data_IF_098548105856
#
_entry.id   IF_098548105856
#
_cell.length_a   1.000
_cell.length_b   1.000
_cell.length_c   1.000
_cell.angle_alpha   90.00
_cell.angle_beta   90.00
_cell.angle_gamma   90.00
#
_symmetry.space_group_name_H-M   'P 1'
#
loop_
_entity.id
_entity.type
_entity.pdbx_description
1 polymer ?
#
# COMPACT_ATOMS: atom_id res chain seq x y z
N UNK A 1 0.04 6.40 -13.87
CA UNK A 1 0.62 6.56 -12.67
C UNK A 1 -0.08 5.59 -11.57
N UNK A 2 -0.95 4.95 -11.91
CA UNK A 2 -1.88 3.94 -10.66
C UNK A 2 -2.16 2.97 -11.05
N UNK A 3 -0.71 2.19 -12.42
CA UNK A 3 -0.88 1.20 -12.84
C UNK A 3 0.24 0.11 -12.24
N UNK A 4 0.86 0.42 -11.34
CA UNK A 4 1.41 -0.04 -10.41
C UNK A 4 1.63 -0.97 -8.79
N UNK A 5 0.19 -0.61 -8.55
CA UNK A 5 -0.11 -1.10 -7.12
C UNK A 5 -0.92 -2.50 -8.19
N UNK A 6 -1.01 -2.56 -9.09
CA UNK A 6 -1.65 -3.85 -9.84
C UNK A 6 -0.87 -5.40 -9.99
N UNK A 7 0.40 -4.58 -10.05
CA UNK A 7 1.87 -5.72 -10.66
C UNK A 7 2.12 -6.28 -9.48
N UNK A 8 2.20 -5.48 -8.14
CA UNK A 8 3.40 -5.99 -6.69
C UNK A 8 2.14 -7.05 -6.15
N UNK A 9 0.89 -7.25 -6.65
CA UNK A 9 0.05 -8.21 -5.84
C UNK A 9 -0.54 -9.31 -6.73
N UNK A 10 -0.07 -9.20 -8.18
CA UNK A 10 -0.53 -10.34 -9.14
C UNK A 10 0.20 -11.35 -9.02
N UNK A 11 1.75 -10.88 -9.30
CA UNK A 11 2.70 -11.71 -8.78
C UNK A 11 3.13 -12.05 -7.40
N UNK A 12 2.12 -11.78 -6.75
CA UNK A 12 2.72 -12.70 -5.49
C UNK A 12 1.68 -13.15 -4.60
N UNK A 13 0.82 -12.95 -4.85
CA UNK A 13 -0.96 -13.40 -3.62
C UNK A 13 -0.40 -13.02 -2.84
N UNK A 14 0.22 -12.17 -1.90
CA UNK A 14 0.09 -11.69 -0.52
C UNK A 14 -0.43 -10.31 -0.39
N UNK A 15 -0.84 -10.42 1.11
CA UNK A 15 -1.20 -8.87 1.73
C UNK A 15 -0.07 -8.02 1.75
N UNK A 16 -0.63 -6.62 2.02
CA UNK A 16 0.33 -5.30 1.76
C UNK A 16 0.87 -5.11 3.65
N UNK A 17 1.58 -5.15 4.19
CA UNK A 17 1.63 -4.15 5.39
C UNK A 17 1.54 -2.70 5.70
N UNK A 18 1.10 -1.91 6.27
CA UNK A 18 1.40 -0.77 6.46
C UNK A 18 3.05 -0.58 7.18
N UNK A 19 3.01 0.97 6.50
CA UNK A 19 4.55 1.39 7.13
C UNK A 19 3.84 2.43 8.38
N UNK A 20 4.49 2.25 9.72
CA UNK A 20 3.95 2.98 10.53
C UNK A 20 4.86 4.51 10.56
N UNK A 21 4.17 5.60 10.03
CA UNK A 21 4.82 6.69 10.70
C UNK A 21 4.32 7.27 12.29
N UNK A 22 5.48 7.63 13.04
CA UNK A 22 5.16 8.47 14.47
C UNK A 22 4.61 9.68 14.19
N UNK A 23 3.34 10.12 15.33
CA UNK A 23 3.49 11.46 15.70
C UNK A 23 3.31 11.48 16.91
N UNK A 24 4.23 12.34 17.67
CA UNK A 24 4.24 12.85 19.00
C UNK A 24 2.74 12.84 19.87
N UNK A 25 2.51 12.32 20.65
CA UNK A 25 1.14 12.94 21.84
C UNK A 25 1.58 13.51 23.00
N UNK A 26 0.73 15.04 22.23
CA UNK A 26 0.79 16.08 23.15
C UNK A 26 -0.45 15.28 24.47
N UNK A 27 -0.40 15.33 25.64
CA UNK A 27 -1.15 15.29 26.23
C UNK A 27 -1.24 16.43 27.39
N UNK A 28 -2.71 16.76 26.93
CA UNK A 28 -3.46 17.60 28.02
C UNK A 28 -5.02 17.17 28.57
N UNK A 29 -4.82 17.32 30.07
CA UNK A 29 -5.81 16.70 31.16
C UNK A 29 -7.19 17.35 30.88
N UNK A 30 -7.88 16.88 30.69
CA UNK A 30 -9.56 17.20 30.99
C UNK A 30 -10.26 16.82 31.98
N UNK A 31 -10.37 17.25 33.34
CA UNK A 31 -11.42 18.00 34.14
C UNK A 31 -12.38 16.60 34.15
N UNK A 32 -12.89 16.19 35.55
CA UNK A 32 -13.25 15.46 36.29
C UNK A 32 -14.89 15.55 36.65
N UNK A 33 -15.25 15.72 35.10
CA UNK A 33 -16.92 16.53 35.00
C UNK A 33 -17.52 15.79 33.68
N UNK A 34 -16.66 14.92 32.86
CA UNK A 34 -17.33 14.04 31.68
C UNK A 34 -17.57 12.43 32.49
N UNK A 35 -17.84 11.89 33.61
CA UNK A 35 -18.69 10.49 33.74
C UNK A 35 -19.68 10.30 33.30
N UNK A 36 -20.94 11.11 33.06
CA UNK A 36 -21.98 10.76 33.26
C UNK A 36 -23.30 11.13 31.59
N UNK A 37 -22.30 10.11 31.03
CA UNK A 37 -22.77 9.68 29.39
C UNK A 37 -22.19 8.20 29.16
N UNK A 38 -22.67 7.44 29.89
CA UNK A 38 -22.15 5.35 29.24
C UNK A 38 -23.73 5.21 29.45
N UNK A 39 -24.73 5.40 29.00
CA UNK A 39 -25.62 4.31 28.59
C UNK A 39 -25.40 3.74 27.67
N UNK A 40 -25.07 1.95 28.21
CA UNK A 40 -25.47 0.49 27.36
C UNK A 40 -24.88 0.29 26.09
N UNK A 41 -23.49 -0.03 26.65
CA UNK A 41 -22.94 -1.22 26.05
C UNK A 41 -23.73 -2.50 25.60
N UNK A 42 -24.74 -2.27 24.58
CA UNK A 42 -25.31 -3.61 24.38
C UNK A 42 -24.26 -4.65 23.91
N UNK A 43 -24.18 -5.59 24.92
CA UNK A 43 -23.40 -7.28 24.48
C UNK A 43 -23.51 -7.20 22.87
N UNK A 44 -22.63 -7.99 22.44
CA UNK A 44 -22.45 -7.70 21.18
C UNK A 44 -22.46 -9.31 20.78
N UNK A 45 -23.34 -9.62 20.20
CA UNK A 45 -23.95 -11.08 20.16
C UNK A 45 -22.51 -11.75 19.26
N UNK A 46 -22.72 -13.15 19.59
CA UNK A 46 -21.65 -13.77 19.56
C UNK A 46 -22.78 -15.23 17.81
N UNK A 47 -21.12 -15.77 17.17
CA UNK A 47 -22.05 -16.99 16.53
C UNK A 47 -22.42 -18.16 17.08
N UNK A 48 -21.88 -18.37 18.75
CA UNK A 48 -21.98 -19.46 19.65
C UNK A 48 -24.03 -19.10 19.56
N UNK A 49 -24.69 -18.27 19.71
CA UNK A 49 -25.89 -17.81 20.39
C UNK A 49 -27.40 -18.44 18.83
N UNK A 50 -26.15 -18.96 17.58
CA UNK A 50 -26.96 -19.47 16.22
C UNK A 50 -27.06 -18.56 15.36
N UNK A 51 -27.25 -18.42 14.36
CA UNK A 51 -27.53 -17.50 13.14
C UNK A 51 -28.64 -16.26 13.81
N UNK A 52 -28.23 -14.92 13.77
CA UNK A 52 -29.11 -14.03 13.94
C UNK A 52 -30.08 -13.69 12.52
N UNK A 53 -31.71 -13.38 13.23
CA UNK A 53 -32.47 -12.69 12.18
C UNK A 53 -31.53 -11.26 11.12
N UNK A 54 -31.53 -11.82 9.71
CA UNK A 54 -31.29 -10.49 8.67
C UNK A 54 -31.80 -9.29 9.24
N UNK A 55 -30.75 -8.47 8.96
CA UNK A 55 -30.72 -7.07 9.11
C UNK A 55 -30.42 -6.23 7.94
N UNK A 56 -31.37 -5.49 7.29
CA UNK A 56 -31.16 -4.48 6.02
C UNK A 56 -31.04 -3.24 6.61
N UNK A 57 -30.08 -2.18 6.61
CA UNK A 57 -30.14 -0.82 6.73
C UNK A 57 -30.95 0.28 5.50
N UNK A 58 -32.01 0.72 5.95
CA UNK A 58 -32.48 1.42 4.73
C UNK A 58 -31.65 2.44 3.90
N UNK A 59 -31.41 2.55 2.82
CA UNK A 59 -30.76 3.59 2.20
C UNK A 59 -31.48 4.93 2.41
N UNK A 60 -30.00 5.72 2.86
CA UNK A 60 -30.34 7.03 2.94
C UNK A 60 -30.07 7.61 2.27
N UNK A 61 -31.43 8.63 1.13
CA UNK A 61 -31.25 8.96 0.24
C UNK A 61 -30.40 10.45 -0.07
N UNK A 62 -30.10 10.86 1.36
CA UNK A 62 -29.32 12.35 1.59
C UNK A 62 -27.86 11.86 0.77
N UNK A 63 -27.56 10.42 0.85
CA UNK A 63 -26.24 10.35 0.50
C UNK A 63 -25.44 10.61 -0.84
N UNK A 64 -24.30 11.28 -1.06
CA UNK A 64 -23.96 11.45 -1.73
C UNK A 64 -23.69 9.92 -2.95
N UNK A 65 -24.72 10.18 -4.63
CA UNK A 65 -24.07 9.27 -5.39
C UNK A 65 -23.02 8.81 -6.11
N UNK A 66 -22.39 8.06 -6.37
CA UNK A 66 -20.90 7.99 -7.14
C UNK A 66 -19.42 8.60 -5.82
N UNK A 67 -18.50 8.31 -6.42
CA UNK A 67 -17.20 8.78 -5.78
C UNK A 67 -16.80 9.74 -7.16
N UNK A 68 -15.61 10.56 -6.91
CA UNK A 68 -15.33 10.98 -7.77
C UNK A 68 -13.89 10.71 -7.75
N UNK A 69 -12.98 10.42 -9.01
CA UNK A 69 -11.95 10.02 -8.54
C UNK A 69 -11.02 11.24 -8.33
N UNK A 70 -9.93 10.88 -7.75
CA UNK A 70 -8.88 12.18 -7.60
C UNK A 70 -8.61 12.55 -8.87
N UNK A 71 -7.77 14.15 -9.16
CA UNK A 71 -7.81 14.71 -9.82
C UNK A 71 -6.16 14.43 -10.42
N UNK A 72 -5.60 14.41 -11.57
CA UNK A 72 -4.14 13.92 -11.70
C UNK A 72 -3.13 14.97 -11.16
N UNK A 73 -3.34 15.83 -10.55
CA UNK A 73 -2.82 16.74 -10.05
C UNK A 73 -2.78 16.76 -8.33
N UNK A 74 -3.45 15.77 -7.77
CA UNK A 74 -3.59 15.94 -6.59
C UNK A 74 -2.71 15.74 -5.53
N UNK A 75 -2.02 16.31 -4.79
CA UNK A 75 -0.84 16.78 -4.15
C UNK A 75 0.11 15.52 -3.83
N UNK A 76 -0.94 14.19 -3.21
CA UNK A 76 -0.64 13.15 -3.12
C UNK A 76 -0.02 12.03 -4.47
N UNK A 77 -0.72 12.42 -5.23
CA UNK A 77 -0.58 11.79 -6.86
C UNK A 77 0.76 11.99 -7.18
N UNK A 78 0.98 13.25 -6.86
CA UNK A 78 2.50 13.67 -7.22
C UNK A 78 3.78 13.76 -7.02
N UNK A 79 4.56 12.93 -8.22
CA UNK A 79 6.11 12.66 -8.04
C UNK A 79 6.76 13.72 -7.29
N UNK A 80 7.22 13.09 -6.07
CA UNK A 80 7.88 14.04 -5.02
C UNK A 80 9.52 13.57 -4.63
N UNK A 81 9.95 12.65 -5.55
CA UNK A 81 11.51 12.07 -5.71
C UNK A 81 12.30 12.21 -7.09
N UNK A 82 13.39 12.52 -7.15
CA UNK A 82 13.98 12.58 -8.48
C UNK A 82 13.47 11.54 -9.47
N UNK A 83 13.61 10.69 -10.90
CA UNK A 83 13.25 9.56 -11.32
C UNK A 83 14.03 8.55 -10.70
N UNK A 84 15.71 8.83 -10.38
CA UNK A 84 16.46 7.48 -10.06
C UNK A 84 16.34 7.16 -8.68
N UNK A 85 15.07 8.06 -7.48
CA UNK A 85 15.02 7.39 -6.50
C UNK A 85 13.58 6.66 -6.43
N UNK A 86 13.54 5.74 -5.35
CA UNK A 86 12.14 5.18 -5.26
C UNK A 86 11.36 5.35 -4.73
N UNK A 87 10.24 5.13 -5.20
CA UNK A 87 8.62 5.45 -4.96
C UNK A 87 8.05 4.47 -4.79
N UNK A 88 6.60 5.08 -4.64
CA UNK A 88 5.67 3.63 -4.75
C UNK A 88 6.03 2.63 -3.53
N UNK A 89 6.73 2.80 -3.00
CA UNK A 89 7.52 1.87 -2.06
C UNK A 89 6.12 0.80 -0.81
N UNK A 90 5.70 -0.88 -1.36
CA UNK A 90 4.96 -1.30 -0.49
C UNK A 90 5.69 -2.32 -0.07
N UNK A 91 4.99 -3.19 0.94
CA UNK A 91 5.56 -4.21 1.63
C UNK A 91 4.72 -5.60 2.07
N UNK A 92 4.90 -6.60 1.59
CA UNK A 92 4.18 -7.50 1.13
C UNK A 92 4.86 -8.85 2.27
N UNK A 93 4.00 -9.26 2.87
CA UNK A 93 4.45 -10.66 3.91
C UNK A 93 4.53 -11.73 3.00
N UNK A 94 5.63 -12.91 3.20
CA UNK A 94 5.96 -14.15 2.51
C UNK A 94 5.53 -15.19 3.40
N UNK A 95 6.04 -14.92 4.91
CA UNK A 95 6.32 -16.02 5.68
C UNK A 95 6.26 -14.86 7.10
N UNK A 96 6.43 -15.36 8.21
CA UNK A 96 6.59 -14.47 9.72
C UNK A 96 8.41 -14.42 9.78
N UNK A 97 9.70 -14.70 8.82
CA UNK A 97 10.35 -14.67 8.51
C UNK A 97 10.87 -14.11 7.27
N UNK A 98 9.96 -13.71 6.61
CA UNK A 98 10.49 -13.15 5.56
C UNK A 98 9.23 -12.13 4.79
N UNK A 99 9.86 -10.97 4.08
CA UNK A 99 9.00 -10.16 3.78
C UNK A 99 9.61 -9.41 2.67
N UNK A 100 8.50 -9.18 1.63
CA UNK A 100 8.77 -8.56 0.02
C UNK A 100 9.16 -7.28 0.49
N UNK A 101 10.11 -6.56 0.08
CA UNK A 101 10.14 -4.61 -0.01
C UNK A 101 10.38 -4.61 -1.67
N UNK A 102 8.83 -3.57 -2.23
CA UNK A 102 8.92 -3.48 -3.69
C UNK A 102 8.97 -2.07 -4.14
N UNK A 103 9.59 -1.22 -5.10
CA UNK A 103 9.26 0.08 -5.55
C UNK A 103 9.58 0.12 -6.67
N UNK A 104 9.40 1.34 -7.41
CA UNK A 104 9.76 2.08 -8.47
C UNK A 104 10.59 2.74 -8.40
N UNK A 105 11.66 3.07 -9.47
CA UNK A 105 12.62 3.67 -10.27
C UNK A 105 11.81 4.16 -11.67
N UNK A 106 12.40 5.53 -11.79
CA UNK A 106 12.30 5.72 -13.37
C UNK A 106 11.05 6.56 -13.11
N UNK A 107 10.38 6.77 -14.59
CA UNK A 107 9.17 7.37 -15.20
C UNK A 107 8.75 6.76 -15.69
N UNK A 108 7.22 6.24 -15.62
CA UNK A 108 6.26 5.59 -17.03
C UNK A 108 6.19 6.63 -17.35
N UNK A 109 6.11 6.05 -19.31
CA UNK A 109 5.80 6.51 -20.57
C UNK A 109 4.26 6.29 -20.68
N UNK A 110 3.60 7.59 -21.51
CA UNK A 110 2.42 7.17 -21.98
C UNK A 110 2.73 8.07 -23.01
N UNK A 111 2.38 7.19 -24.41
CA UNK A 111 2.19 7.72 -26.10
C UNK A 111 2.11 6.73 -26.75
N UNK A 112 1.98 7.48 -28.05
CA UNK A 112 2.14 6.56 -29.14
C UNK A 112 2.82 6.09 -29.40
N UNK A 113 4.45 6.28 -29.46
CA UNK A 113 5.71 5.58 -28.87
C UNK A 113 6.31 5.10 -27.86
N UNK A 114 6.17 4.19 -27.11
CA UNK A 114 7.13 4.33 -25.78
C UNK A 114 8.43 3.33 -25.84
N UNK A 115 9.31 3.53 -24.83
CA UNK A 115 10.62 2.77 -25.32
C UNK A 115 10.97 2.15 -23.88
N UNK A 116 10.79 0.90 -23.49
CA UNK A 116 10.77 0.42 -21.77
C UNK A 116 12.06 0.70 -21.40
N UNK A 117 12.29 1.09 -20.33
CA UNK A 117 13.34 1.25 -19.85
C UNK A 117 14.11 0.05 -19.41
N UNK A 118 15.60 -0.04 -19.42
CA UNK A 118 16.37 -1.08 -19.18
C UNK A 118 16.24 -1.61 -17.67
N UNK A 119 15.51 -2.21 -16.97
CA UNK A 119 15.98 -3.01 -15.97
C UNK A 119 16.71 -2.93 -15.05
N UNK A 120 18.21 -3.47 -15.58
CA UNK A 120 19.48 -3.52 -15.49
C UNK A 120 20.36 -2.47 -15.49
N UNK A 121 19.74 -1.07 -15.88
CA UNK A 121 20.23 0.27 -15.22
C UNK A 121 20.37 0.42 -13.70
N UNK A 122 19.32 0.08 -12.64
CA UNK A 122 19.17 0.21 -11.66
C UNK A 122 18.87 -0.60 -10.87
N UNK A 123 20.03 -1.10 -9.54
CA UNK A 123 20.37 -1.98 -8.65
C UNK A 123 18.75 -2.14 -7.82
N UNK A 124 18.74 -3.29 -7.66
CA UNK A 124 17.91 -4.01 -6.95
C UNK A 124 18.33 -4.14 -5.23
N UNK A 125 18.34 -3.23 -4.27
CA UNK A 125 19.04 -3.29 -2.81
C UNK A 125 18.20 -3.25 -1.74
N UNK A 126 17.88 -3.60 -0.77
CA UNK A 126 18.01 -3.10 0.36
C UNK A 126 18.50 -3.56 1.62
N UNK A 127 18.72 -2.46 1.65
CA UNK A 127 19.82 -2.17 2.86
C UNK A 127 18.88 -2.56 4.31
N UNK A 128 18.97 -3.14 5.49
CA UNK A 128 18.14 -3.20 7.15
C UNK A 128 18.97 -3.52 7.83
N UNK A 129 18.06 -3.39 9.19
CA UNK A 129 18.84 -3.92 10.65
C UNK A 129 17.83 -3.60 11.47
N UNK A 130 18.71 -3.93 12.31
CA UNK A 130 17.29 -3.80 14.19
C UNK A 130 17.10 -2.23 14.65
N UNK A 131 18.63 -1.34 14.45
CA UNK A 131 18.89 -0.19 14.65
C UNK A 131 18.22 0.89 13.88
N UNK A 132 17.65 2.01 14.04
CA UNK A 132 18.00 3.25 13.29
C UNK A 132 19.09 3.66 12.88
N UNK A 133 19.38 3.78 11.48
CA UNK A 133 20.89 4.37 10.57
C UNK A 133 21.90 3.50 10.96
N UNK A 134 21.22 2.21 10.95
CA UNK A 134 22.52 1.01 11.40
C UNK A 134 21.60 -0.06 10.45
N UNK A 135 22.10 -0.13 9.18
CA UNK A 135 21.49 -1.37 8.08
C UNK A 135 22.89 -2.18 7.87
N UNK A 136 23.19 -3.27 8.94
CA UNK A 136 24.45 -4.30 8.95
C UNK A 136 23.89 -5.37 7.70
N UNK A 137 22.65 -5.20 7.27
CA UNK A 137 22.58 -6.26 6.50
C UNK A 137 22.46 -5.98 4.71
N UNK A 138 22.18 -6.34 3.52
CA UNK A 138 22.03 -6.09 2.55
C UNK A 138 21.20 -7.04 1.45
N UNK A 139 20.26 -6.65 0.75
CA UNK A 139 19.55 -8.31 0.43
C UNK A 139 19.17 -7.49 -1.31
N UNK A 140 19.35 -7.98 -2.53
CA UNK A 140 19.36 -7.88 -4.05
C UNK A 140 18.41 -8.93 -3.96
N UNK A 141 17.90 -8.26 -5.02
CA UNK A 141 16.43 -8.76 -5.77
C UNK A 141 16.35 -8.57 -7.26
N UNK A 142 15.80 -8.57 -7.83
CA UNK A 142 15.78 -8.37 -9.48
C UNK A 142 14.48 -7.30 -9.69
N UNK A 143 14.39 -6.83 -11.05
CA UNK A 143 14.01 -5.70 -11.68
C UNK A 143 13.42 -6.12 -12.78
N UNK A 144 12.24 -5.63 -13.16
CA UNK A 144 11.33 -5.94 -14.45
C UNK A 144 10.90 -4.44 -15.17
N UNK A 145 10.30 -4.41 -15.74
CA UNK A 145 8.70 -3.53 -16.87
C UNK A 145 8.23 -4.28 -17.86
N UNK A 146 7.07 -3.43 -17.45
CA UNK A 146 6.31 -4.12 -18.58
C UNK A 146 5.55 -3.31 -19.11
N UNK A 147 4.65 -3.74 -20.82
CA UNK A 147 4.13 -2.47 -21.30
C UNK A 147 2.23 -3.55 -21.16
N UNK A 148 1.90 -2.01 -21.53
CA UNK A 148 0.62 -2.12 -22.36
C UNK A 148 0.65 -1.49 -23.78
N UNK A 149 0.34 -2.25 -24.77
CA UNK A 149 0.19 -2.02 -26.05
C UNK A 149 -0.77 -2.32 -26.81
N UNK A 150 -0.69 -1.56 -27.37
CA UNK A 150 -2.28 -0.81 -28.40
C UNK A 150 -2.40 -0.89 -29.64
N UNK A 151 -2.52 -2.06 -30.41
CA UNK A 151 -2.17 -1.90 -31.91
C UNK A 151 -3.77 -1.18 -32.77
N UNK A 152 -3.82 0.02 -32.23
CA UNK A 152 -5.07 0.08 -32.67
C UNK A 152 -5.15 1.72 -32.75
N UNK A 153 -4.85 2.62 -34.15
CA UNK A 153 -4.75 4.07 -34.62
C UNK A 153 -5.80 4.85 -33.53
N UNK A 154 -5.21 5.80 -32.98
CA UNK A 154 -5.91 6.64 -31.61
C UNK A 154 -5.50 6.34 -30.75
N UNK A 155 -5.17 4.89 -29.98
CA UNK A 155 -4.71 4.75 -28.83
C UNK A 155 -3.14 4.80 -28.28
N UNK A 156 -3.44 4.91 -27.23
CA UNK A 156 -1.92 5.91 -26.53
C UNK A 156 -1.66 3.96 -26.09
N UNK A 157 -0.04 3.99 -26.00
CA UNK A 157 0.91 2.98 -25.36
C UNK A 157 1.55 3.41 -23.76
N UNK A 158 1.91 2.56 -22.74
CA UNK A 158 2.25 2.84 -21.96
C UNK A 158 3.16 1.91 -21.73
N UNK A 159 4.38 1.99 -21.01
CA UNK A 159 5.33 1.25 -20.49
C UNK A 159 5.79 1.69 -18.87
N UNK A 160 6.07 0.71 -18.47
CA UNK A 160 6.20 1.29 -16.54
C UNK A 160 7.45 1.81 -16.62
N UNK A 161 7.57 2.34 -15.48
CA UNK A 161 9.48 2.51 -14.49
C UNK A 161 9.92 1.51 -14.27
N UNK A 162 10.68 1.18 -13.93
CA UNK A 162 11.13 -0.04 -13.54
C UNK A 162 11.05 -0.33 -12.07
N UNK A 163 10.79 -2.01 -11.88
CA UNK A 163 9.98 -2.45 -10.66
C UNK A 163 10.70 -3.03 -10.26
N UNK A 164 10.51 -3.31 -8.67
CA UNK A 164 11.74 -3.49 -8.26
C UNK A 164 11.64 -4.79 -6.86
N UNK A 165 11.64 -5.45 -7.11
CA UNK A 165 11.56 -6.51 -5.80
C UNK A 165 12.46 -7.24 -5.11
N UNK A 166 12.64 -7.09 -3.82
CA UNK A 166 13.35 -7.40 -2.65
C UNK A 166 12.80 -8.65 -2.06
N UNK A 167 13.20 -10.29 -1.68
CA UNK A 167 12.82 -11.03 -0.69
C UNK A 167 13.68 -10.55 0.57
N UNK A 168 13.52 -10.37 1.33
CA UNK A 168 14.33 -10.30 2.84
C UNK A 168 14.10 -11.97 3.47
N UNK A 169 15.31 -12.34 3.90
CA UNK A 169 14.83 -13.75 4.46
C UNK A 169 15.70 -13.71 5.95
N UNK A 170 15.49 -14.83 6.56
CA UNK A 170 15.87 -15.02 7.89
C UNK A 170 15.81 -13.77 8.90
N UNK A 171 14.51 -13.38 8.58
CA UNK A 171 14.15 -12.54 9.35
C UNK A 171 13.45 -13.24 11.15
N UNK A 172 13.62 -12.46 12.46
CA UNK A 172 13.00 -12.88 13.62
C UNK A 172 11.30 -12.38 13.52
N UNK A 173 10.63 -13.72 14.03
CA UNK A 173 9.36 -13.04 14.16
C UNK A 173 9.08 -11.93 14.59
N UNK A 174 7.93 -11.06 14.95
CA UNK A 174 7.85 -10.18 15.86
C UNK A 174 8.90 -9.17 16.05
N UNK A 175 9.63 -8.83 15.07
CA UNK A 175 10.66 -7.80 15.12
C UNK A 175 10.44 -6.54 14.42
N UNK A 176 10.74 -5.00 14.31
CA UNK A 176 11.14 -4.38 14.19
C UNK A 176 12.41 -3.97 13.31
N UNK A 177 12.01 -4.18 12.27
CA UNK A 177 13.36 -4.08 10.96
C UNK A 177 13.03 -2.23 10.60
N UNK A 178 14.29 -1.48 10.35
CA UNK A 178 15.11 -0.52 9.21
C UNK A 178 15.52 -0.73 8.18
N UNK A 179 14.96 0.25 6.67
CA UNK A 179 15.14 -0.47 6.05
C UNK A 179 15.49 0.83 4.91
N UNK A 180 16.33 0.76 4.27
CA UNK A 180 15.97 1.66 2.90
C UNK A 180 16.40 1.07 1.85
N UNK A 181 15.47 1.33 0.62
CA UNK A 181 15.57 0.18 -0.78
C UNK A 181 16.10 1.66 -1.99
N UNK A 182 16.57 0.63 -2.76
CA UNK A 182 17.09 1.31 -4.28
C UNK A 182 18.49 1.01 -4.81
N UNK A 183 19.16 1.87 -5.31
CA UNK A 183 20.72 1.73 -5.62
C UNK A 183 21.48 2.58 -4.82
N UNK A 184 22.21 1.97 -4.17
CA UNK A 184 24.20 1.95 -2.94
C UNK A 184 24.76 3.20 -3.76
N UNK A 185 25.04 2.63 -4.92
CA UNK A 185 26.16 2.66 -6.39
C UNK A 185 25.48 4.32 -6.74
N UNK A 186 24.21 4.46 -7.10
CA UNK A 186 23.76 5.74 -7.56
C UNK A 186 23.31 6.82 -6.64
N UNK A 187 23.40 6.30 -5.50
CA UNK A 187 23.34 7.14 -4.29
C UNK A 187 22.25 7.24 -4.22
N UNK A 188 21.26 6.46 -4.48
CA UNK A 188 19.68 6.81 -4.73
C UNK A 188 18.65 5.89 -3.81
N UNK A 189 19.22 5.96 -2.82
CA UNK A 189 18.76 5.22 -1.60
C UNK A 189 17.24 6.15 -1.16
N UNK A 190 16.05 5.19 -0.74
CA UNK A 190 14.56 5.58 -0.37
C UNK A 190 15.57 6.45 1.07
N UNK A 191 14.30 7.23 1.92
CA UNK A 191 14.42 7.73 3.67
C UNK A 191 14.33 6.39 3.74
N UNK A 192 14.85 6.52 5.40
CA UNK A 192 14.54 4.88 6.69
C UNK A 192 12.71 5.17 6.50
N UNK A 193 12.45 3.47 6.15
CA UNK A 193 11.50 3.20 6.53
C UNK A 193 11.65 2.03 7.78
N UNK A 194 10.53 1.66 8.07
CA UNK A 194 10.39 0.83 9.63
C UNK A 194 9.46 -0.11 9.18
N UNK A 195 9.71 -1.61 9.07
CA UNK A 195 8.12 -2.22 9.46
C UNK A 195 8.57 -3.42 10.49
N UNK A 196 7.47 -4.38 11.01
CA UNK A 196 7.45 -5.43 12.11
C UNK A 196 6.69 -6.69 11.48
N UNK A 197 7.71 -7.50 11.62
CA UNK A 197 7.71 -8.90 11.32
C UNK A 197 6.81 -9.80 12.40
N UNK A 198 5.35 -10.70 11.21
CA UNK A 198 4.15 -11.20 11.74
C UNK A 198 5.06 -12.18 12.85
N UNK A 199 4.26 -12.84 13.65
CA UNK A 199 4.57 -13.60 14.64
C UNK A 199 4.39 -14.59 14.10
N UNK A 200 5.66 -15.76 14.77
CA UNK A 200 5.46 -16.96 14.10
C UNK A 200 4.18 -17.90 15.10
N UNK A 201 3.23 -18.50 14.65
CA UNK A 201 2.60 -19.52 15.55
C UNK A 201 0.94 -18.40 16.18
N UNK A 202 0.61 -19.18 16.80
CA UNK A 202 -0.79 -18.38 17.18
C UNK A 202 -0.24 -17.90 18.17
N UNK A 203 -0.62 -16.44 18.14
CA UNK A 203 0.04 -15.24 19.01
C UNK A 203 -1.18 -14.97 19.53
N UNK A 204 -1.35 -14.91 20.98
CA UNK A 204 -2.65 -14.64 21.91
C UNK A 204 -2.87 -13.19 21.76
N UNK A 205 -2.01 -12.37 20.98
CA UNK A 205 -2.37 -10.89 20.96
C UNK A 205 -3.21 -10.66 19.78
N UNK A 206 -4.10 -9.15 20.06
CA UNK A 206 -4.85 -8.57 18.73
C UNK A 206 -4.10 -8.26 17.69
N UNK A 207 -3.87 -9.19 16.93
CA UNK A 207 -3.27 -8.97 15.46
C UNK A 207 -4.18 -8.69 14.53
N UNK A 208 -4.15 -7.24 14.17
CA UNK A 208 -5.74 -6.91 13.81
C UNK A 208 -5.16 -6.40 12.09
N UNK A 209 -5.77 -7.45 11.39
CA UNK A 209 -6.13 -7.87 9.74
C UNK A 209 -7.22 -6.72 9.30
N UNK A 210 -7.26 -5.60 8.83
CA UNK A 210 -7.63 -4.47 7.85
C UNK A 210 -7.79 -6.09 6.48
N UNK A 211 -9.59 -5.67 6.17
CA UNK A 211 -9.48 -6.44 5.31
C UNK A 211 -10.76 -5.41 4.40
N UNK A 212 -9.75 -4.83 3.31
CA UNK A 212 -10.43 -3.99 2.05
C UNK A 212 -10.49 -4.25 0.75
N UNK A 213 -11.13 -3.89 -0.15
CA UNK A 213 -11.51 -4.55 -1.46
C UNK A 213 -12.18 -3.50 -2.17
N UNK A 214 -12.37 -3.34 -3.81
CA UNK A 214 -12.85 -2.44 -4.90
C UNK A 214 -12.38 -0.99 -4.06
N UNK A 215 -11.01 -0.39 -3.99
CA UNK A 215 -10.81 0.70 -3.56
C UNK A 215 -10.56 1.65 -4.65
N UNK A 216 -9.94 1.43 -5.67
CA UNK A 216 -10.11 2.70 -6.31
C UNK A 216 -9.35 3.87 -5.88
N UNK A 217 -9.28 5.01 -6.55
CA UNK A 217 -8.70 6.13 -6.71
C UNK A 217 -9.57 7.22 -6.11
N UNK A 218 -10.43 7.32 -5.18
CA UNK A 218 -11.83 8.67 -5.30
C UNK A 218 -11.64 9.32 -4.51
N UNK A 219 -12.37 10.36 -3.48
CA UNK A 219 -12.52 10.65 -2.42
C UNK A 219 -12.60 9.77 -1.25
N UNK A 220 -13.57 8.88 -1.94
CA UNK A 220 -14.34 7.99 -0.53
C UNK A 220 -13.28 6.99 0.31
N UNK A 221 -12.01 6.68 -1.19
CA UNK A 221 -11.36 5.86 -1.17
C UNK A 221 -9.95 6.30 -0.02
N UNK A 222 -9.68 7.57 -0.22
CA UNK A 222 -9.09 8.39 0.85
C UNK A 222 -9.93 8.15 2.26
N UNK A 223 -10.97 8.30 2.54
CA UNK A 223 -11.77 8.16 3.52
C UNK A 223 -11.75 6.81 4.15
N UNK A 224 -11.83 5.58 3.41
CA UNK A 224 -11.40 4.34 3.78
C UNK A 224 -10.18 3.88 4.20
N UNK A 225 -9.11 4.96 3.54
CA UNK A 225 -7.29 4.50 4.10
C UNK A 225 -7.32 5.70 5.41
N UNK A 226 -8.09 6.60 5.42
CA UNK A 226 -8.12 7.43 7.24
C UNK A 226 -7.94 6.71 7.82
N UNK A 227 -9.49 5.79 7.82
CA UNK A 227 -9.90 5.06 8.72
C UNK A 227 -9.37 3.76 8.79
N UNK A 228 -8.60 3.19 8.04
CA UNK A 228 -7.31 1.89 8.48
C UNK A 228 -6.58 2.61 9.13
N UNK A 229 -5.72 3.84 8.59
CA UNK A 229 -4.10 4.34 9.45
C UNK A 229 -4.97 4.27 10.77
N UNK A 230 -6.36 5.00 11.06
CA UNK A 230 -6.84 5.29 12.86
C UNK A 230 -6.48 3.86 13.75
N UNK A 231 -7.36 3.17 12.88
CA UNK A 231 -7.24 1.81 13.37
C UNK A 231 -6.12 0.56 13.81
N UNK A 232 -4.64 1.10 12.87
CA UNK A 232 -3.86 0.92 12.99
C UNK A 232 -3.35 -1.05 12.75
N UNK A 233 -3.99 -1.07 11.63
CA UNK A 233 -3.59 -3.15 11.44
C UNK A 233 -2.43 -3.08 11.33
N UNK A 234 -2.15 -4.12 11.48
CA UNK A 234 -0.67 -5.40 11.23
C UNK A 234 -0.50 -5.43 10.08
N UNK A 235 -1.63 -5.76 9.49
CA UNK A 235 -1.73 -6.47 7.91
C UNK A 235 -3.15 -5.53 7.59
N UNK A 236 -2.92 -5.35 5.91
CA UNK A 236 -3.81 -5.07 5.03
C UNK A 236 -4.42 -6.64 4.58
N UNK A 237 -5.25 -7.03 4.04
CA UNK A 237 -5.71 -7.51 3.15
C UNK A 237 -6.40 -7.16 1.83
N UNK A 238 -6.06 -6.65 0.52
CA UNK A 238 -6.89 -6.10 -0.30
C UNK A 238 -7.41 -7.60 -1.25
N UNK A 239 -8.57 -7.45 -1.02
CA UNK A 239 -9.02 -8.12 -2.02
C UNK A 239 -10.33 -8.50 -3.06
N UNK A 240 -9.07 -8.52 -4.23
CA UNK A 240 -9.92 -7.18 -5.65
C UNK A 240 -9.69 -5.97 -5.96
N UNK A 241 -9.78 -5.70 -7.18
CA UNK A 241 -10.33 -4.31 -8.19
C UNK A 241 -9.32 -3.05 -6.79
N UNK A 242 -7.97 -2.46 -7.65
CA UNK A 242 -7.39 -2.06 -6.77
C UNK A 242 -7.47 -0.40 -7.26
N UNK A 243 -6.61 -0.52 -8.80
CA UNK A 243 -6.98 1.14 -9.04
C UNK A 243 -8.55 1.77 -9.99
N UNK A 244 -9.18 0.69 -10.57
CA UNK A 244 -10.02 1.26 -11.46
C UNK A 244 -9.34 1.51 -13.00
N UNK A 245 -7.93 1.18 -13.42
CA UNK A 245 -7.39 2.28 -14.79
C UNK A 245 -8.16 1.46 -15.91
N UNK A 246 -8.96 0.40 -15.83
CA UNK A 246 -9.72 -0.30 -17.02
C UNK A 246 -10.87 0.76 -17.05
N UNK A 247 -11.56 1.89 -16.38
CA UNK A 247 -12.47 2.60 -16.41
C UNK A 247 -12.20 3.93 -17.13
N UNK A 248 -10.95 3.47 -17.71
CA UNK A 248 -10.16 4.74 -18.53
C UNK A 248 -9.76 4.36 -20.41
N UNK A 249 -9.80 5.98 -21.09
CA UNK A 249 -9.48 5.34 -22.03
C UNK A 249 -7.84 5.66 -22.01
N UNK A 250 -7.43 4.94 -22.93
CA UNK A 250 -5.67 5.14 -22.82
C UNK A 250 -5.10 7.08 -23.10
N UNK A 251 -6.28 7.27 -23.66
CA UNK A 251 -5.77 9.18 -23.91
C UNK A 251 -6.62 9.94 -22.89
N UNK A 252 -6.61 9.13 -21.45
CA UNK A 252 -6.94 9.68 -20.02
C UNK A 252 -8.27 10.10 -19.47
N UNK A 253 -8.97 10.04 -20.80
CA UNK A 253 -10.68 10.30 -20.59
C UNK A 253 -11.57 9.11 -20.01
N UNK A 254 -11.99 9.62 -19.28
CA UNK A 254 -13.18 8.49 -18.21
C UNK A 254 -14.14 8.04 -19.73
N UNK A 255 -14.16 6.87 -19.52
CA UNK A 255 -15.10 6.11 -20.07
C UNK A 255 -16.37 5.95 -19.58
N UNK A 256 -17.71 6.49 -20.34
CA UNK A 256 -19.09 6.16 -19.20
C UNK A 256 -20.08 4.76 -19.95
#
# INVERSE_FOLDING_TARGET
LLLLLLLVLFSMGLGMVGATGERRMASEGEGEQGRRLLHGWRRIPTTLEGPFKPKTRRFNPSLRRGSDDLPMDHPRLAKRVPSVFPEQIALAISSPTSMWVSWVTGDAQIGSGVTPLDPSSVASEVWYGTESGQYRFCQRGTATVYSQLYPFEGLLNYTSAIIHHVRLQGLEPRKRYYYKCGDSALLALSEEHVFETSPSGVSIHPYRIAVIGDLGLTSNSTATIDHLAENNPSMILMVGDLSYANQYRTTGLWNP
#
